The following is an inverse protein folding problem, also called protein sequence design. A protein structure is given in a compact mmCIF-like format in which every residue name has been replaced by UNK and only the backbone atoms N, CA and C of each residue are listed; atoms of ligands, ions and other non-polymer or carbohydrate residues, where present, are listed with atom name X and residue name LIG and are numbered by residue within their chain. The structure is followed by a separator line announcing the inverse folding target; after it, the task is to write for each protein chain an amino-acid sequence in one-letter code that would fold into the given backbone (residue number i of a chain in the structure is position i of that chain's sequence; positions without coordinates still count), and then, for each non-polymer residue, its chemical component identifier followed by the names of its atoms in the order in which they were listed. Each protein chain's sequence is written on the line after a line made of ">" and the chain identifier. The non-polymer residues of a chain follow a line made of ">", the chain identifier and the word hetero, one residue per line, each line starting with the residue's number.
data_IF_232416795099
#
_entry.id   IF_232416795099
#
_cell.length_a   1.000
_cell.length_b   1.000
_cell.length_c   1.000
_cell.angle_alpha   90.00
_cell.angle_beta   90.00
_cell.angle_gamma   90.00
#
_symmetry.space_group_name_H-M   'P 1'
#
loop_
_entity.id
_entity.type
_entity.pdbx_description
1 polymer ?
#
# COMPACT_ATOMS: atom_id res chain seq x y z
N UNK A 1 -25.00 -13.43 -11.97
CA UNK A 1 -23.73 -13.88 -12.21
C UNK A 1 -23.12 -12.37 -11.06
N UNK A 2 -22.30 -13.22 -9.72
CA UNK A 2 -22.28 -11.85 -8.51
C UNK A 2 -21.31 -10.69 -9.71
N UNK A 3 -21.30 -9.66 -9.28
CA UNK A 3 -20.63 -8.59 -9.62
C UNK A 3 -19.26 -8.30 -9.25
N UNK A 4 -18.11 -9.50 -8.77
CA UNK A 4 -16.92 -9.63 -8.15
C UNK A 4 -16.35 -7.97 -8.46
N UNK A 5 -16.67 -7.44 -9.92
CA UNK A 5 -16.31 -5.91 -10.59
C UNK A 5 -15.86 -5.36 -9.19
N UNK A 6 -16.54 -4.91 -7.45
CA UNK A 6 -16.65 -4.35 -6.90
C UNK A 6 -15.40 -4.21 -5.06
N UNK A 7 -15.01 -5.80 -5.38
CA UNK A 7 -13.71 -6.14 -4.39
C UNK A 7 -12.93 -5.41 -5.04
N UNK A 8 -12.36 -5.10 -5.89
CA UNK A 8 -11.11 -4.68 -6.80
C UNK A 8 -11.24 -3.65 -7.31
N UNK A 9 -12.53 -2.49 -7.59
CA UNK A 9 -12.71 -1.15 -7.47
C UNK A 9 -12.68 -0.32 -6.66
N UNK A 10 -12.49 -0.59 -5.11
CA UNK A 10 -12.31 -0.16 -4.29
C UNK A 10 -11.33 1.70 -4.04
N UNK A 11 -10.31 1.64 -5.16
CA UNK A 11 -9.04 2.61 -5.24
C UNK A 11 -9.51 3.17 -6.42
N UNK A 12 -10.79 4.17 -6.72
CA UNK A 12 -11.09 5.08 -7.45
C UNK A 12 -11.74 5.87 -6.66
N UNK A 13 -10.97 7.06 -5.22
CA UNK A 13 -11.19 7.86 -4.88
C UNK A 13 -10.30 8.69 -5.93
N UNK A 14 -10.97 9.38 -6.67
CA UNK A 14 -10.47 10.67 -6.96
C UNK A 14 -10.00 11.62 -5.84
N UNK A 15 -10.37 11.87 -4.98
CA UNK A 15 -9.95 12.72 -3.79
C UNK A 15 -8.80 12.46 -3.11
N UNK A 16 -8.35 11.47 -3.29
CA UNK A 16 -6.48 10.87 -3.21
C UNK A 16 -5.69 11.15 -3.96
N UNK A 17 -5.98 11.09 -5.53
CA UNK A 17 -5.32 12.21 -6.57
C UNK A 17 -5.29 13.53 -6.38
N UNK A 18 -6.23 13.88 -6.02
CA UNK A 18 -6.72 15.61 -5.52
C UNK A 18 -5.73 16.09 -4.66
N UNK A 19 -5.77 15.57 -3.21
CA UNK A 19 -4.62 15.65 -1.76
C UNK A 19 -3.41 15.76 -2.74
N UNK A 20 -3.01 14.88 -3.88
CA UNK A 20 -1.60 14.44 -3.79
C UNK A 20 -1.41 15.92 -4.31
N UNK A 21 -2.35 16.49 -5.56
CA UNK A 21 -2.17 17.75 -6.70
C UNK A 21 -1.83 18.58 -5.25
N UNK A 22 -2.90 18.82 -4.77
CA UNK A 22 -3.14 20.06 -3.16
C UNK A 22 -2.35 20.18 -2.63
N UNK A 23 -1.55 19.29 -2.60
CA UNK A 23 -0.10 19.27 -1.65
C UNK A 23 1.35 19.91 -2.23
N UNK A 24 1.05 19.38 -3.63
CA UNK A 24 2.04 20.04 -4.44
C UNK A 24 1.90 21.41 -4.79
N UNK A 25 0.76 22.15 -4.90
CA UNK A 25 0.43 23.67 -4.96
C UNK A 25 1.06 24.46 -3.36
N UNK A 26 0.96 23.80 -2.20
CA UNK A 26 1.66 24.42 -1.10
C UNK A 26 2.82 24.45 -1.07
N UNK A 27 3.37 23.59 -1.29
CA UNK A 27 5.04 23.75 -1.34
C UNK A 27 5.49 24.88 -2.07
N UNK A 28 4.87 25.67 -3.08
CA UNK A 28 5.36 26.40 -4.18
C UNK A 28 5.22 27.65 -3.84
N UNK A 29 4.20 27.98 -2.54
CA UNK A 29 3.94 29.14 -2.17
C UNK A 29 4.87 29.64 -0.35
N UNK A 30 5.64 28.76 0.04
CA UNK A 30 6.79 29.21 0.46
C UNK A 30 7.90 29.42 0.79
N UNK A 31 8.37 29.42 -0.70
CA UNK A 31 9.84 30.16 -1.21
C UNK A 31 9.91 31.16 -1.27
N UNK A 32 8.99 32.53 -1.24
CA UNK A 32 8.64 33.62 -1.65
C UNK A 32 9.60 34.62 -0.76
N UNK A 33 9.91 34.67 -0.13
CA UNK A 33 10.77 35.27 1.45
C UNK A 33 11.86 35.02 2.49
N UNK A 34 12.81 34.63 2.13
CA UNK A 34 13.93 35.02 2.15
C UNK A 34 15.31 35.67 1.96
N UNK A 35 15.20 37.03 2.34
CA UNK A 35 16.67 37.82 2.03
C UNK A 35 17.68 37.30 2.93
N UNK A 36 18.70 37.28 2.67
CA UNK A 36 19.78 36.91 2.88
C UNK A 36 20.34 37.83 4.43
N UNK A 37 20.63 37.31 5.64
CA UNK A 37 21.64 37.81 6.33
C UNK A 37 22.40 36.77 7.39
N UNK A 38 23.49 37.00 7.18
CA UNK A 38 24.86 36.11 6.88
C UNK A 38 24.66 36.35 8.98
N UNK A 39 24.38 35.29 9.23
CA UNK A 39 24.29 34.62 10.46
C UNK A 39 24.41 33.07 10.22
N UNK A 40 25.20 32.59 10.44
CA UNK A 40 24.86 31.00 10.76
C UNK A 40 24.12 30.82 12.23
N UNK A 41 23.39 31.02 12.48
CA UNK A 41 22.70 30.56 13.25
C UNK A 41 21.96 29.42 13.41
N UNK A 42 22.31 28.62 14.37
CA UNK A 42 21.48 27.22 14.63
C UNK A 42 20.45 27.60 14.46
N UNK A 43 19.61 27.41 13.17
CA UNK A 43 18.21 27.12 13.32
C UNK A 43 17.15 26.05 13.58
N UNK A 44 16.45 26.50 15.32
CA UNK A 44 16.16 25.47 16.11
C UNK A 44 15.04 24.89 15.56
N UNK A 45 14.53 25.19 14.26
CA UNK A 45 12.60 24.39 14.28
C UNK A 45 13.41 24.04 13.11
N UNK A 46 12.17 22.87 12.42
CA UNK A 46 12.80 22.15 11.46
C UNK A 46 10.97 21.78 10.95
N UNK A 47 11.08 21.62 9.76
CA UNK A 47 9.51 20.64 9.64
C UNK A 47 9.94 20.20 7.85
N UNK A 48 9.69 18.80 8.34
CA UNK A 48 9.96 17.52 7.21
C UNK A 48 8.26 17.46 6.33
N UNK A 49 8.59 17.44 5.57
CA UNK A 49 6.82 16.41 4.60
C UNK A 49 7.95 15.25 4.00
N UNK A 50 7.18 14.27 4.24
CA UNK A 50 7.83 13.13 3.17
C UNK A 50 6.51 12.29 3.14
N UNK A 51 6.55 12.19 1.96
CA UNK A 51 5.76 10.88 1.67
C UNK A 51 6.31 9.49 0.63
N UNK A 52 5.84 8.49 1.02
CA UNK A 52 6.52 7.16 0.21
C UNK A 52 5.16 6.53 -0.01
N UNK A 53 5.41 5.62 -1.29
CA UNK A 53 4.24 5.06 -1.76
C UNK A 53 5.11 3.81 -2.25
N UNK A 54 4.36 2.15 -1.52
CA UNK A 54 4.78 1.54 -2.74
C UNK A 54 3.75 0.80 -3.38
N UNK A 55 3.92 -0.34 -3.95
CA UNK A 55 3.20 -1.05 -4.45
C UNK A 55 3.57 -2.01 -5.50
N UNK A 56 2.81 -3.44 -5.17
CA UNK A 56 3.17 -4.36 -6.38
C UNK A 56 2.37 -5.37 -6.29
N UNK A 57 1.92 -5.49 -7.79
CA UNK A 57 1.23 -7.29 -8.53
C UNK A 57 2.25 -8.20 -9.14
N UNK A 58 2.33 -9.24 -8.64
CA UNK A 58 2.70 -10.42 -9.73
C UNK A 58 2.04 -10.95 -10.69
N UNK A 59 0.42 -10.09 -10.50
CA UNK A 59 -0.44 -11.32 -11.11
C UNK A 59 -0.68 -10.68 -12.33
N UNK A 60 -0.59 -8.92 -12.21
CA UNK A 60 -0.70 -8.00 -13.50
C UNK A 60 0.20 -6.67 -13.12
N UNK A 61 -0.34 -5.82 -14.15
CA UNK A 61 0.07 -4.58 -13.75
C UNK A 61 -0.56 -3.74 -12.48
N UNK A 62 -0.22 -2.85 -11.95
CA UNK A 62 -0.74 -1.96 -10.89
C UNK A 62 -2.31 -1.54 -11.69
N UNK A 63 -2.08 -0.94 -12.88
CA UNK A 63 -3.46 -0.10 -13.65
C UNK A 63 -4.52 -1.58 -13.78
N UNK A 64 -3.79 -2.62 -14.75
CA UNK A 64 -5.02 -3.52 -15.24
C UNK A 64 -5.31 -4.39 -14.03
N UNK A 65 -4.63 -4.67 -12.81
CA UNK A 65 -4.86 -5.32 -11.67
C UNK A 65 -6.26 -4.16 -10.81
N UNK A 66 -6.22 -2.50 -11.09
CA UNK A 66 -7.35 -1.84 -10.42
C UNK A 66 -8.11 -1.36 -11.37
N UNK A 67 -8.36 -1.86 -12.85
CA UNK A 67 -9.67 -1.52 -13.58
C UNK A 67 -10.08 -2.57 -14.25
N UNK A 68 -9.38 -3.77 -15.58
CA UNK A 68 -9.99 -4.13 -16.63
C UNK A 68 -9.93 -5.39 -16.52
N UNK A 69 -8.29 -5.75 -16.01
CA UNK A 69 -7.84 -7.26 -16.60
C UNK A 69 -7.82 -7.42 -17.29
N UNK A 70 -7.02 -6.84 -17.96
CA UNK A 70 -6.96 -7.41 -19.52
C UNK A 70 -5.58 -8.15 -20.03
N UNK A 71 -5.26 -7.58 -19.52
CA UNK A 71 -3.05 -8.20 -19.77
C UNK A 71 -3.44 -9.97 -19.99
N UNK A 72 -2.25 -9.98 -19.84
CA UNK A 72 -2.22 -12.05 -19.63
C UNK A 72 -1.97 -12.21 -18.46
N UNK A 73 -2.66 -13.05 -17.60
CA UNK A 73 -2.93 -13.27 -16.34
C UNK A 73 -1.21 -14.31 -16.01
N UNK A 74 -0.58 -13.28 -14.99
CA UNK A 74 0.57 -14.04 -14.55
C UNK A 74 0.73 -15.16 -13.37
N UNK A 75 1.66 -15.83 -12.70
CA UNK A 75 1.62 -16.29 -11.28
C UNK A 75 1.92 -15.88 -10.58
N UNK A 76 0.26 -15.18 -9.15
CA UNK A 76 0.67 -14.83 -7.86
C UNK A 76 -0.43 -14.89 -7.59
N UNK A 77 -0.37 -14.68 -6.04
CA UNK A 77 -1.22 -14.92 -4.78
C UNK A 77 -1.85 -13.41 -4.24
N UNK A 78 -1.06 -11.81 -4.56
CA UNK A 78 -1.21 -11.12 -3.50
C UNK A 78 -1.32 -10.22 -4.83
N UNK A 79 -1.59 -8.54 -4.28
CA UNK A 79 -1.69 -7.19 -4.70
C UNK A 79 -1.46 -6.59 -3.58
N UNK A 80 -0.74 -5.09 -3.41
CA UNK A 80 -1.04 -4.16 -2.23
C UNK A 80 -0.24 -2.70 -3.05
N UNK A 81 -1.06 -2.11 -2.02
CA UNK A 81 -0.36 -0.61 -2.40
C UNK A 81 -0.46 -0.04 -0.85
N UNK A 82 0.70 0.13 -0.37
CA UNK A 82 0.89 1.24 0.70
C UNK A 82 1.41 2.51 0.21
N UNK A 83 0.79 3.48 1.09
CA UNK A 83 1.07 4.85 1.00
C UNK A 83 1.48 5.48 2.01
N UNK A 84 1.98 6.46 2.67
CA UNK A 84 2.44 7.12 3.60
C UNK A 84 2.56 8.68 3.42
N UNK A 85 2.28 9.66 3.95
CA UNK A 85 2.37 11.38 4.11
C UNK A 85 2.43 11.79 5.74
N UNK A 86 3.66 12.11 5.58
CA UNK A 86 4.05 12.42 6.82
C UNK A 86 4.40 14.34 6.73
N UNK A 87 3.90 15.01 7.84
CA UNK A 87 4.29 16.36 8.25
C UNK A 87 4.68 16.38 9.40
N UNK A 88 6.36 16.45 9.38
CA UNK A 88 7.09 16.66 11.13
C UNK A 88 7.45 17.71 11.43
N UNK A 89 7.07 18.38 12.79
CA UNK A 89 7.48 19.37 13.07
C UNK A 89 8.72 19.11 13.97
N UNK A 90 10.05 19.36 14.42
CA UNK A 90 10.68 19.04 15.56
C UNK A 90 11.66 20.21 15.68
N UNK A 91 12.34 20.60 16.82
CA UNK A 91 12.94 21.35 17.11
C UNK A 91 14.62 21.04 18.09
N UNK A 92 15.50 21.57 18.04
CA UNK A 92 16.87 20.98 18.47
C UNK A 92 17.02 21.30 19.95
N UNK A 93 15.35 21.90 20.79
CA UNK A 93 15.53 21.70 22.36
C UNK A 93 14.98 20.91 22.90
N UNK A 94 14.68 20.01 21.99
CA UNK A 94 13.56 19.09 22.76
C UNK A 94 13.66 17.71 21.77
N UNK A 95 13.79 16.94 22.63
CA UNK A 95 13.77 15.55 21.72
C UNK A 95 12.31 15.23 21.29
N UNK A 96 11.37 15.81 21.42
CA UNK A 96 10.02 15.56 20.82
C UNK A 96 9.79 16.06 19.52
N UNK A 97 8.99 15.44 18.50
CA UNK A 97 8.86 15.69 17.57
C UNK A 97 6.89 15.32 17.27
N UNK A 98 6.46 16.28 17.13
CA UNK A 98 5.08 16.11 16.26
C UNK A 98 4.74 15.71 14.92
N UNK A 99 3.86 14.88 14.67
CA UNK A 99 3.52 14.73 13.30
C UNK A 99 2.14 14.36 12.78
N UNK A 100 1.51 15.26 11.86
CA UNK A 100 0.21 14.82 11.22
C UNK A 100 0.75 13.42 9.93
N UNK A 101 0.23 12.53 10.33
CA UNK A 101 0.34 11.19 8.98
C UNK A 101 -0.87 11.07 8.81
N UNK A 102 -0.69 10.46 7.01
CA UNK A 102 -1.76 10.02 6.34
C UNK A 102 -1.17 8.40 6.22
N UNK A 103 -1.98 7.81 5.70
CA UNK A 103 -2.13 6.28 5.83
C UNK A 103 -2.97 5.68 4.73
N UNK A 104 -2.92 4.89 3.93
CA UNK A 104 -3.40 4.32 2.78
C UNK A 104 -2.60 2.55 2.46
N UNK A 105 -3.37 1.72 3.26
CA UNK A 105 -3.04 0.66 2.94
C UNK A 105 -4.35 -0.71 2.19
N UNK A 106 -3.70 -0.94 1.32
CA UNK A 106 -4.75 -2.00 0.26
C UNK A 106 -4.34 -3.17 -0.03
N UNK A 107 -4.31 -4.38 1.06
CA UNK A 107 -3.77 -5.63 0.77
C UNK A 107 -4.75 -6.54 0.10
N UNK A 108 -4.48 -7.39 -1.14
CA UNK A 108 -5.36 -8.64 -1.17
C UNK A 108 -4.36 -9.77 -1.20
N UNK A 109 -4.75 -11.44 -0.95
CA UNK A 109 -4.00 -12.47 -0.59
C UNK A 109 -5.38 -13.23 -1.29
N UNK A 110 -4.82 -13.69 -2.26
CA UNK A 110 -5.63 -14.92 -3.31
C UNK A 110 -4.95 -16.37 -3.65
N UNK A 111 -5.61 -17.42 -3.80
CA UNK A 111 -5.11 -18.44 -4.91
C UNK A 111 -4.92 -17.89 -5.81
N UNK A 112 -4.29 -18.67 -6.86
CA UNK A 112 -4.42 -18.37 -8.25
C UNK A 112 -5.46 -19.27 -9.24
N UNK A 113 -5.94 -19.86 -8.52
CA UNK A 113 -7.58 -20.04 -9.26
C UNK A 113 -8.42 -19.07 -8.73
N UNK A 114 -8.51 -18.37 -8.01
CA UNK A 114 -9.18 -17.29 -7.76
C UNK A 114 -8.53 -16.11 -9.04
N UNK A 115 -7.69 -16.01 -9.25
CA UNK A 115 -7.17 -14.66 -10.28
C UNK A 115 -7.38 -15.32 -11.44
N UNK A 116 -7.41 -16.67 -11.70
CA UNK A 116 -7.47 -17.41 -12.53
C UNK A 116 -9.28 -17.25 -13.52
N UNK A 117 -10.07 -17.45 -12.65
CA UNK A 117 -11.40 -17.46 -12.49
C UNK A 117 -11.99 -16.03 -12.13
N UNK A 118 -11.47 -15.02 -11.97
CA UNK A 118 -11.96 -13.55 -12.15
C UNK A 118 -11.24 -13.05 -13.75
N UNK A 119 -9.82 -13.29 -13.94
CA UNK A 119 -9.54 -12.97 -15.29
C UNK A 119 -10.38 -13.42 -16.29
N UNK A 120 -10.72 -14.80 -16.39
CA UNK A 120 -11.76 -15.18 -17.35
C UNK A 120 -13.18 -14.87 -17.40
N UNK A 121 -13.63 -14.33 -16.25
CA UNK A 121 -14.50 -13.73 -15.86
C UNK A 121 -14.87 -12.41 -16.50
N UNK A 122 -13.32 -11.31 -16.59
CA UNK A 122 -13.56 -10.14 -17.10
C UNK A 122 -13.38 -10.17 -18.88
N UNK A 123 -12.19 -11.37 -19.09
CA UNK A 123 -11.64 -11.21 -20.77
C UNK A 123 -13.01 -12.19 -21.26
N UNK A 124 -14.58 -12.46 -20.84
CA UNK A 124 -15.18 -13.27 -21.29
C UNK A 124 -15.22 -14.63 -21.69
N UNK A 125 -14.04 -14.84 -21.10
CA UNK A 125 -13.85 -16.63 -21.28
C UNK A 125 -14.19 -17.66 -19.67
N UNK A 126 -14.27 -18.99 -20.64
CA UNK A 126 -15.13 -19.28 -19.44
C UNK A 126 -13.53 -20.04 -18.77
N UNK A 127 -13.87 -20.82 -17.62
CA UNK A 127 -12.87 -21.44 -16.99
C UNK A 127 -12.58 -22.89 -17.93
N UNK A 128 -11.45 -23.31 -17.95
CA UNK A 128 -10.76 -24.95 -18.26
C UNK A 128 -11.60 -26.13 -18.20
N UNK A 129 -11.87 -26.89 -18.98
CA UNK A 129 -13.04 -27.91 -19.47
C UNK A 129 -12.77 -28.99 -17.89
N UNK A 130 -14.01 -29.40 -17.24
CA UNK A 130 -13.93 -30.47 -16.08
C UNK A 130 -13.20 -30.13 -15.05
N UNK A 131 -13.09 -28.96 -14.52
CA UNK A 131 -12.06 -28.38 -13.28
C UNK A 131 -12.62 -28.37 -12.39
N UNK A 132 -12.11 -28.39 -11.17
CA UNK A 132 -12.92 -27.66 -9.57
C UNK A 132 -11.48 -26.66 -9.38
N UNK A 133 -11.96 -25.49 -9.37
CA UNK A 133 -11.33 -24.23 -8.65
C UNK A 133 -11.78 -23.70 -7.16
N UNK A 134 -10.90 -24.21 -6.44
CA UNK A 134 -11.00 -23.45 -5.25
C UNK A 134 -10.92 -22.05 -4.71
N UNK A 135 -11.94 -21.44 -4.67
CA UNK A 135 -11.64 -19.97 -4.50
C UNK A 135 -11.67 -19.43 -2.93
N UNK A 136 -10.11 -18.12 -2.88
CA UNK A 136 -9.92 -17.69 -1.54
C UNK A 136 -9.21 -16.48 -2.37
N UNK A 137 -9.90 -15.59 -1.56
CA UNK A 137 -9.34 -14.37 -1.45
C UNK A 137 -9.63 -13.55 -0.25
N UNK A 138 -8.48 -12.88 0.18
CA UNK A 138 -8.79 -11.68 1.64
C UNK A 138 -8.11 -10.64 1.25
N UNK A 139 -9.09 -9.35 1.63
CA UNK A 139 -8.74 -7.92 0.82
C UNK A 139 -8.81 -7.36 3.03
N UNK A 140 -8.03 -6.57 2.30
CA UNK A 140 -8.05 -5.47 4.11
C UNK A 140 -7.43 -4.16 3.33
N UNK A 141 -8.47 -3.18 3.43
CA UNK A 141 -8.54 -1.48 3.36
C UNK A 141 -8.51 -0.56 4.32
N UNK A 142 -7.75 -0.15 4.34
CA UNK A 142 -7.44 1.02 5.18
C UNK A 142 -6.99 2.12 5.15
N UNK A 143 -7.73 3.77 5.54
CA UNK A 143 -7.67 5.25 4.84
C UNK A 143 -7.84 5.56 6.50
N UNK A 144 -6.39 6.58 6.43
CA UNK A 144 -6.52 7.16 7.93
C UNK A 144 -5.63 8.42 7.81
N UNK A 145 -6.04 9.29 8.81
CA UNK A 145 -5.52 10.35 9.05
C UNK A 145 -4.90 10.65 10.42
N UNK A 146 -4.35 10.82 10.78
CA UNK A 146 -3.92 10.77 12.72
C UNK A 146 -2.74 11.91 12.84
N UNK A 147 -2.54 11.97 14.01
CA UNK A 147 -1.46 12.67 15.12
C UNK A 147 -0.39 12.15 15.66
N UNK A 148 0.88 11.60 15.38
CA UNK A 148 1.87 11.24 16.08
C UNK A 148 2.64 12.07 16.85
N UNK A 149 3.35 11.75 18.40
CA UNK A 149 4.23 12.55 18.99
C UNK A 149 5.41 11.03 19.10
N UNK A 150 6.51 11.99 18.72
CA UNK A 150 7.65 10.59 18.76
C UNK A 150 8.84 11.55 19.90
N UNK A 151 9.57 10.97 20.49
CA UNK A 151 10.65 11.03 21.09
C UNK A 151 11.80 10.14 20.62
N UNK A 152 13.10 11.06 20.40
CA UNK A 152 14.75 10.58 20.24
C UNK A 152 14.53 9.85 21.39
N UNK A 153 15.30 9.01 21.77
CA UNK A 153 17.01 8.73 22.47
C UNK A 153 17.97 8.12 21.52
N UNK A 154 19.38 8.89 22.07
CA UNK A 154 20.33 9.15 21.41
C UNK A 154 20.99 7.49 22.90
N UNK A 155 21.58 6.59 21.99
CA UNK A 155 21.95 5.78 22.69
C UNK A 155 23.80 6.03 22.49
N UNK A 156 24.53 5.07 23.17
CA UNK A 156 25.57 4.80 23.10
C UNK A 156 26.25 4.54 21.75
N UNK A 157 27.94 5.08 21.43
CA UNK A 157 28.63 4.92 19.76
C UNK A 157 27.34 5.00 18.16
N UNK A 158 26.87 6.25 18.69
CA UNK A 158 25.65 7.42 17.36
C UNK A 158 24.95 6.41 17.41
N UNK A 159 24.31 5.67 18.12
CA UNK A 159 22.83 5.17 18.12
C UNK A 159 21.58 5.90 18.45
N UNK A 160 20.40 5.92 17.05
CA UNK A 160 19.72 6.73 17.74
C UNK A 160 17.93 6.30 17.57
N UNK A 161 17.15 5.83 18.64
CA UNK A 161 15.82 5.23 18.36
C UNK A 161 15.02 6.39 19.00
N UNK A 162 13.75 6.58 17.94
CA UNK A 162 12.79 7.00 17.56
C UNK A 162 11.51 6.67 17.75
N UNK A 163 10.45 5.78 18.75
CA UNK A 163 9.38 5.41 18.65
C UNK A 163 8.84 6.82 18.75
N UNK A 164 7.46 6.73 17.98
CA UNK A 164 5.66 7.53 17.39
C UNK A 164 5.23 6.59 17.62
N UNK A 165 4.48 7.14 18.71
CA UNK A 165 2.80 6.76 19.32
C UNK A 165 2.01 7.86 18.45
N UNK A 166 1.00 7.24 17.54
CA UNK A 166 0.11 7.23 16.57
C UNK A 166 -1.75 7.38 17.24
N UNK A 167 -2.19 8.26 17.02
CA UNK A 167 -3.31 8.11 17.19
C UNK A 167 -4.17 8.64 16.18
N UNK A 168 -5.18 7.67 15.19
CA UNK A 168 -5.96 7.76 14.19
C UNK A 168 -7.62 7.96 14.46
N UNK A 169 -7.84 8.48 12.84
CA UNK A 169 -9.23 9.03 12.50
C UNK A 169 -9.19 7.64 11.62
N UNK A 170 -9.75 6.63 11.17
CA UNK A 170 -10.65 6.36 10.08
C UNK A 170 -11.51 6.97 8.94
N UNK A 171 -10.69 7.40 7.54
CA UNK A 171 -11.15 7.86 6.86
C UNK A 171 -11.95 6.85 5.78
N UNK A 172 -11.59 5.90 5.46
CA UNK A 172 -12.25 4.43 4.81
C UNK A 172 -11.41 3.25 5.52
N UNK A 173 -12.43 2.20 5.54
CA UNK A 173 -11.85 0.81 6.00
C UNK A 173 -12.59 -0.14 5.62
N UNK A 174 -12.16 -1.69 5.04
CA UNK A 174 -12.43 -2.69 4.31
C UNK A 174 -12.26 -3.83 4.81
N UNK A 175 -12.73 -4.60 5.65
CA UNK A 175 -11.82 -5.80 5.40
C UNK A 175 -12.91 -7.29 5.23
N UNK A 176 -12.72 -8.36 4.46
CA UNK A 176 -13.43 -9.78 3.80
C UNK A 176 -13.07 -10.42 3.31
N UNK A 177 -13.51 -11.60 3.12
CA UNK A 177 -12.71 -12.78 2.67
C UNK A 177 -14.07 -13.61 1.83
N UNK A 178 -13.46 -14.04 0.97
CA UNK A 178 -14.16 -14.94 -0.21
C UNK A 178 -13.74 -16.30 -0.36
N UNK A 179 -14.57 -17.09 -0.25
CA UNK A 179 -14.03 -18.92 -0.06
C UNK A 179 -14.85 -19.49 -0.71
N UNK A 180 -14.57 -20.81 -1.29
CA UNK A 180 -15.67 -21.39 -2.04
C UNK A 180 -15.08 -22.49 -2.70
N UNK A 181 -15.88 -22.42 -3.65
CA UNK A 181 -15.30 -23.70 -5.07
C UNK A 181 -16.20 -23.28 -6.34
N UNK A 182 -15.78 -23.28 -7.12
CA UNK A 182 -16.39 -23.16 -8.41
C UNK A 182 -15.61 -24.45 -9.47
N UNK A 183 -16.52 -25.18 -10.10
CA UNK A 183 -17.01 -26.53 -11.00
C UNK A 183 -17.20 -26.13 -12.20
N UNK A 184 -16.00 -26.76 -13.47
CA UNK A 184 -16.70 -26.27 -14.73
C UNK A 184 -16.92 -27.31 -15.56
N UNK A 185 -17.54 -27.78 -16.55
CA UNK A 185 -17.70 -28.88 -17.18
C UNK A 185 -17.70 -28.15 -19.04
N UNK A 186 -17.74 -29.35 -19.99
CA UNK A 186 -18.11 -29.01 -21.30
C UNK A 186 -19.62 -29.41 -21.19
N UNK A 187 -20.21 -28.77 -22.53
CA UNK A 187 -21.44 -29.07 -22.64
C UNK A 187 -21.61 -28.50 -23.89
N UNK A 188 -22.71 -28.63 -24.26
CA UNK A 188 -23.40 -28.21 -25.82
C UNK A 188 -24.30 -26.84 -25.29
N UNK A 189 -23.87 -26.11 -26.21
CA UNK A 189 -24.46 -24.56 -25.96
C UNK A 189 -26.07 -24.83 -27.47
N UNK A 190 -27.05 -23.68 -27.89
CA UNK A 190 -27.78 -24.23 -28.20
C UNK A 190 -28.23 -24.07 -29.48
N UNK A 191 -26.39 -23.76 -30.39
CA UNK A 191 -26.12 -23.78 -31.53
C UNK A 191 -25.20 -25.05 -32.30
N UNK A 192 -25.54 -26.55 -30.74
CA UNK A 192 -24.50 -27.39 -30.33
C UNK A 192 -23.06 -27.43 -30.72
N UNK A 193 -22.59 -26.36 -30.49
CA UNK A 193 -20.94 -26.25 -30.06
C UNK A 193 -20.59 -25.94 -29.14
N UNK A 194 -19.47 -27.02 -28.72
CA UNK A 194 -19.03 -27.06 -27.40
C UNK A 194 -18.74 -25.98 -26.76
N UNK A 195 -19.04 -25.86 -25.51
CA UNK A 195 -18.62 -24.49 -24.38
C UNK A 195 -18.37 -25.03 -22.96
N UNK A 196 -17.58 -24.30 -22.57
CA UNK A 196 -17.43 -24.99 -21.15
C UNK A 196 -18.76 -24.14 -20.14
N UNK A 197 -18.85 -24.43 -19.43
CA UNK A 197 -20.12 -24.06 -18.03
C UNK A 197 -19.73 -24.27 -17.13
N UNK A 198 -20.08 -23.44 -16.26
CA UNK A 198 -19.81 -23.48 -14.74
C UNK A 198 -21.06 -25.03 -14.67
N UNK A 199 -20.49 -25.77 -13.60
CA UNK A 199 -22.05 -26.69 -13.08
C UNK A 199 -22.07 -26.74 -11.62
N UNK A 200 -21.45 -26.44 -10.69
CA UNK A 200 -21.68 -26.30 -9.04
C UNK A 200 -20.63 -24.95 -9.03
N UNK A 201 -21.28 -24.05 -8.48
CA UNK A 201 -20.16 -22.82 -7.75
C UNK A 201 -21.05 -23.02 -5.77
N UNK A 202 -19.91 -22.90 -5.16
CA UNK A 202 -20.94 -22.90 -3.48
C UNK A 202 -19.55 -21.63 -3.17
N UNK A 203 -20.27 -20.16 -2.84
CA UNK A 203 -19.06 -19.39 -2.37
C UNK A 203 -19.86 -18.57 -1.62
N UNK A 204 -19.45 -18.55 -0.23
CA UNK A 204 -18.92 -18.16 0.87
C UNK A 204 -18.23 -16.53 0.64
N UNK A 205 -19.35 -15.74 0.95
CA UNK A 205 -18.53 -13.81 0.61
C UNK A 205 -18.76 -13.18 2.19
N UNK A 206 -17.39 -13.09 2.88
CA UNK A 206 -18.03 -12.17 3.97
C UNK A 206 -17.19 -10.81 3.63
N UNK A 207 -17.63 -9.88 4.58
CA UNK A 207 -17.52 -8.29 4.23
C UNK A 207 -17.87 -6.83 5.15
N UNK A 208 -16.71 -6.70 6.06
CA UNK A 208 -17.05 -5.12 6.67
C UNK A 208 -16.78 -4.19 5.86
N UNK A 209 -17.08 -2.97 5.93
CA UNK A 209 -17.16 -1.75 5.19
C UNK A 209 -17.58 -0.34 5.15
N UNK A 210 -17.09 0.68 5.22
CA UNK A 210 -17.81 1.88 5.19
C UNK A 210 -18.55 2.24 3.94
N UNK A 211 -18.40 1.58 2.71
CA UNK A 211 -18.63 1.86 1.39
C UNK A 211 -18.98 0.36 0.65
N UNK A 212 -20.51 0.60 0.71
CA UNK A 212 -20.89 -1.02 -0.33
C UNK A 212 -19.91 -0.95 -1.60
N UNK A 213 -19.43 -2.63 -1.39
CA UNK A 213 -18.61 -2.60 -2.40
C UNK A 213 -19.75 -3.54 -3.52
N UNK A 214 -20.93 -4.01 -3.27
CA UNK A 214 -21.87 -4.63 -3.89
C UNK A 214 -23.21 -4.16 -4.22
N UNK A 215 -22.72 -2.92 -4.15
CA UNK A 215 -24.05 -1.92 -4.64
C UNK A 215 -25.57 -2.51 -3.89
N UNK A 216 -25.45 -2.56 -2.34
CA UNK A 216 -25.99 -2.63 -1.46
C UNK A 216 -26.88 -1.92 -1.51
N UNK A 217 -26.86 -0.41 -1.71
CA UNK A 217 -27.86 0.73 -1.75
C UNK A 217 -28.80 0.74 -2.48
N UNK A 218 -28.75 -0.30 -4.23
CA UNK A 218 -29.53 -0.40 -4.87
C UNK A 218 -30.92 -1.51 -4.29
N UNK A 219 -30.66 -1.97 -3.39
CA UNK A 219 -31.71 -3.30 -2.38
C UNK A 219 -32.25 -1.82 -1.08
N UNK A 220 -31.96 -0.70 -1.08
CA UNK A 220 -32.33 0.10 -0.29
C UNK A 220 -31.50 0.13 1.41
N UNK A 221 -30.48 -1.15 1.15
CA UNK A 221 -29.19 -0.52 2.10
C UNK A 221 -28.55 0.65 2.23
N UNK A 222 -28.65 1.39 3.32
CA UNK A 222 -27.62 3.13 3.46
C UNK A 222 -27.59 2.88 4.67
N UNK A 223 -26.82 2.19 5.42
CA UNK A 223 -26.24 2.37 6.60
C UNK A 223 -25.49 4.17 6.81
N UNK A 224 -25.81 4.20 8.05
CA UNK A 224 -24.85 5.51 8.24
C UNK A 224 -23.28 4.75 7.97
N UNK A 225 -22.44 6.35 7.79
CA UNK A 225 -21.03 5.88 7.66
C UNK A 225 -20.48 5.49 9.34
N UNK A 226 -19.52 4.39 9.50
CA UNK A 226 -19.30 4.09 10.43
C UNK A 226 -18.12 5.30 11.17
N UNK A 227 -18.07 5.04 12.73
CA UNK A 227 -16.28 6.07 13.05
C UNK A 227 -15.65 5.39 13.60
N UNK A 228 -14.75 5.21 12.80
CA UNK A 228 -13.44 5.06 13.02
C UNK A 228 -12.24 5.33 14.00
N UNK A 229 -11.54 4.76 15.25
CA UNK A 229 -10.38 5.35 15.93
C UNK A 229 -9.68 4.53 16.08
N UNK A 230 -8.04 4.72 16.05
CA UNK A 230 -7.55 3.75 16.39
C UNK A 230 -5.99 4.68 16.71
N UNK A 231 -5.14 3.27 17.03
CA UNK A 231 -3.66 3.59 17.44
C UNK A 231 -3.05 3.00 16.74
N UNK A 232 -1.42 3.36 16.69
CA UNK A 232 -0.12 2.33 15.88
C UNK A 232 1.11 3.00 16.70
N UNK A 233 2.10 2.35 16.98
CA UNK A 233 3.39 2.69 16.94
C UNK A 233 4.41 2.58 15.91
N UNK A 234 5.11 3.63 15.33
CA UNK A 234 5.99 3.39 14.87
C UNK A 234 7.58 3.43 15.23
N UNK A 235 8.54 3.31 15.23
CA UNK A 235 9.57 2.64 15.50
C UNK A 235 11.14 3.30 14.41
N UNK A 236 11.86 4.18 14.34
CA UNK A 236 13.07 4.57 13.46
C UNK A 236 13.80 4.62 14.31
N UNK A 237 14.87 3.48 13.72
CA UNK A 237 16.15 3.19 14.23
C UNK A 237 17.38 3.60 13.48
N UNK A 238 18.22 4.53 14.01
CA UNK A 238 19.40 4.53 12.83
C UNK A 238 20.54 4.90 13.77
N UNK A 239 21.66 4.09 13.35
CA UNK A 239 22.88 3.79 13.90
C UNK A 239 23.97 3.37 13.15
N UNK A 240 25.18 3.89 13.68
CA UNK A 240 26.72 3.40 13.08
C UNK A 240 27.29 2.37 13.44
N UNK A 241 27.55 1.25 12.58
CA UNK A 241 27.97 -0.24 12.81
C UNK A 241 30.18 0.10 12.45
N UNK A 242 30.53 -0.71 12.73
CA UNK A 242 32.34 -0.59 12.44
C UNK A 242 32.20 -0.85 11.24
N UNK A 243 33.61 -0.29 10.42
CA UNK A 243 33.87 0.12 8.97
C UNK A 243 32.90 0.86 8.43
N UNK A 244 32.50 1.80 8.64
CA UNK A 244 31.78 3.01 8.02
C UNK A 244 30.90 2.59 7.26
N UNK A 245 29.81 1.67 8.04
CA UNK A 245 28.35 1.08 7.82
C UNK A 245 27.84 1.66 8.62
N UNK A 246 26.12 2.09 8.34
CA UNK A 246 25.30 2.73 8.50
C UNK A 246 24.00 1.58 8.44
N UNK A 247 23.45 1.67 9.25
CA UNK A 247 22.14 0.55 9.90
C UNK A 247 20.75 1.77 9.59
N UNK A 248 20.17 1.39 8.84
CA UNK A 248 18.54 2.34 9.05
C UNK A 248 17.19 1.56 8.89
N UNK A 249 16.83 1.21 10.39
CA UNK A 249 15.01 0.32 10.24
C UNK A 249 14.06 1.45 10.83
N UNK A 250 13.07 1.21 9.48
CA UNK A 250 12.42 2.54 9.80
C UNK A 250 11.04 1.08 9.73
N UNK A 251 9.76 1.02 11.09
CA UNK A 251 9.23 -0.01 11.14
C UNK A 251 8.16 0.83 11.80
N UNK A 252 6.67 0.47 10.42
CA UNK A 252 5.23 1.72 10.83
C UNK A 252 4.32 0.49 11.10
N UNK A 253 3.16 1.45 11.74
CA UNK A 253 1.93 0.84 12.24
C UNK A 253 2.12 -0.73 12.99
N UNK A 254 3.33 -0.92 13.65
CA UNK A 254 4.00 -1.58 14.57
C UNK A 254 2.55 -2.27 15.84
N UNK A 255 2.01 -2.97 15.78
CA UNK A 255 1.00 -2.97 17.03
C UNK A 255 -0.53 -2.55 16.49
N UNK A 256 -0.36 -2.03 15.88
CA UNK A 256 -1.54 -0.94 15.36
C UNK A 256 -3.05 -1.67 15.10
N UNK A 257 -3.71 -1.22 15.40
CA UNK A 257 -5.27 -1.38 15.43
C UNK A 257 -6.69 0.08 14.99
N UNK A 258 -7.23 -0.73 13.93
CA UNK A 258 -8.56 0.39 13.82
C UNK A 258 -9.82 0.16 14.56
N UNK A 259 -10.47 0.75 15.38
CA UNK A 259 -11.93 0.40 16.05
C UNK A 259 -12.89 0.66 15.04
N UNK A 260 -13.69 0.31 14.79
CA UNK A 260 -15.03 0.59 13.69
C UNK A 260 -15.99 0.49 14.58
N UNK A 261 -16.95 1.31 15.21
CA UNK A 261 -18.41 1.31 15.24
C UNK A 261 -19.47 0.91 14.29
N UNK A 262 -20.50 0.34 14.78
CA UNK A 262 -21.58 -0.02 13.82
C UNK A 262 -20.74 -0.02 12.09
N UNK A 263 -19.89 -0.62 12.20
CA UNK A 263 -19.30 -1.07 10.86
C UNK A 263 -20.57 -2.43 9.86
N UNK A 264 -21.14 -1.57 8.80
CA UNK A 264 -22.22 -2.53 7.75
C UNK A 264 -21.25 -3.42 7.44
N UNK A 265 -21.79 -4.58 7.70
CA UNK A 265 -21.37 -5.86 7.34
C UNK A 265 -22.54 -6.78 6.81
N UNK A 266 -21.89 -7.55 5.22
CA UNK A 266 -22.80 -7.86 4.20
C UNK A 266 -22.10 -9.51 4.49
N UNK A 267 -22.75 -10.65 4.61
CA UNK A 267 -22.70 -12.03 4.63
C UNK A 267 -23.13 -12.48 3.16
N UNK A 268 -22.59 -13.18 2.22
CA UNK A 268 -23.42 -13.71 1.22
C UNK A 268 -22.92 -15.20 1.22
N UNK A 269 -24.20 -15.87 1.00
CA UNK A 269 -23.68 -17.91 0.82
C UNK A 269 -24.51 -17.42 -0.83
N UNK A 270 -24.01 -17.96 -1.76
CA UNK A 270 -24.18 -18.83 -3.16
C UNK A 270 -23.72 -20.19 -3.52
N UNK A 271 -25.16 -20.59 -3.81
CA UNK A 271 -24.75 -22.00 -4.18
C UNK A 271 -25.56 -21.96 -5.81
N UNK A 272 -24.80 -22.41 -6.32
CA UNK A 272 -25.15 -23.00 -8.19
C UNK A 272 -25.33 -24.22 -8.30
N UNK A 273 -26.16 -24.70 -9.07
CA UNK A 273 -26.35 -26.14 -9.49
C UNK A 273 -26.73 -26.07 -10.94
N UNK A 274 -26.10 -26.81 -12.35
CA UNK A 274 -26.81 -26.77 -13.40
C UNK A 274 -27.81 -27.66 -13.66
N UNK A 275 -27.86 -28.47 -12.61
CA UNK A 275 -28.88 -29.85 -12.23
C UNK A 275 -29.80 -29.33 -10.94
N UNK A 276 -29.72 -28.22 -10.39
CA UNK A 276 -30.77 -28.15 -8.82
C UNK A 276 -31.84 -27.37 -9.81
N UNK A 277 -33.09 -27.74 -8.95
CA UNK A 277 -34.06 -27.43 -8.98
C UNK A 277 -34.83 -26.35 -7.55
N UNK A 278 -34.51 -25.18 -7.13
CA UNK A 278 -34.16 -23.82 -8.30
C UNK A 278 -32.48 -24.42 -8.93
N UNK A 279 -31.82 -23.94 -9.73
CA UNK A 279 -30.47 -23.80 -9.84
C UNK A 279 -29.72 -23.05 -9.29
N UNK A 280 -30.08 -22.19 -8.49
CA UNK A 280 -29.29 -21.27 -7.32
C UNK A 280 -30.17 -21.48 -6.01
N UNK A 281 -29.22 -20.63 -5.13
CA UNK A 281 -30.20 -20.07 -4.01
C UNK A 281 -29.02 -19.11 -3.73
N UNK A 282 -29.03 -17.76 -3.50
CA UNK A 282 -28.97 -16.62 -3.00
C UNK A 282 -29.54 -15.60 -1.66
N UNK A 283 -28.54 -16.74 -0.46
CA UNK A 283 -28.86 -16.51 1.14
C UNK A 283 -27.87 -14.76 1.12
N UNK A 284 -28.62 -13.89 1.92
CA UNK A 284 -28.00 -12.68 1.98
C UNK A 284 -28.48 -12.38 3.39
N UNK A 285 -27.26 -11.79 4.48
CA UNK A 285 -27.39 -11.48 5.40
C UNK A 285 -26.91 -9.33 5.37
N UNK A 286 -27.34 -8.48 6.12
CA UNK A 286 -26.98 -6.91 5.92
C UNK A 286 -26.89 -7.00 7.41
N UNK A 287 -26.04 -6.60 8.26
CA UNK A 287 -26.15 -6.26 9.46
C UNK A 287 -25.11 -5.15 10.04
N UNK A 288 -24.87 -4.72 11.42
CA UNK A 288 -23.60 -3.57 12.16
C UNK A 288 -23.40 -4.56 13.23
N UNK A 289 -21.92 -4.34 12.74
CA UNK A 289 -21.07 -4.77 13.89
C UNK A 289 -19.79 -4.35 14.36
N UNK A 290 -19.10 -3.97 15.26
CA UNK A 290 -18.51 -3.58 15.88
C UNK A 290 -16.71 -4.25 15.20
N UNK A 291 -15.92 -3.37 14.25
CA UNK A 291 -15.01 -4.26 13.80
C UNK A 291 -13.91 -3.66 14.44
N UNK A 292 -13.02 -4.59 14.94
CA UNK A 292 -11.42 -4.48 15.30
C UNK A 292 -10.19 -5.05 14.18
N UNK A 293 -9.94 -4.42 13.41
CA UNK A 293 -8.97 -4.29 12.73
C UNK A 293 -7.68 -4.02 12.77
N UNK A 294 -6.81 -5.25 12.32
CA UNK A 294 -5.30 -4.74 12.34
C UNK A 294 -4.53 -3.97 11.21
N UNK A 295 -3.76 -3.00 11.70
CA UNK A 295 -3.35 -2.52 10.79
C UNK A 295 -2.20 -2.94 10.06
N UNK A 296 -2.07 -2.84 8.93
CA UNK A 296 -1.17 -3.72 8.44
C UNK A 296 0.50 -3.05 8.75
N UNK A 297 1.29 -3.81 8.89
CA UNK A 297 2.49 -2.92 9.37
C UNK A 297 3.58 -3.30 8.50
N UNK A 298 4.45 -2.41 8.34
CA UNK A 298 5.51 -2.30 7.11
C UNK A 298 6.93 -1.28 7.83
N UNK A 299 7.79 -2.60 7.02
CA UNK A 299 9.20 -2.05 8.02
C UNK A 299 10.16 -2.11 6.76
N UNK A 300 11.12 -0.93 6.98
CA UNK A 300 11.75 -0.97 5.52
C UNK A 300 13.38 -0.80 6.55
N UNK A 301 14.42 -1.50 5.88
CA UNK A 301 16.06 -1.39 6.45
C UNK A 301 16.82 -1.21 5.65
N UNK A 302 17.58 -0.33 5.93
CA UNK A 302 19.01 0.15 5.00
C UNK A 302 19.85 -0.26 5.66
N UNK A 303 21.08 -0.82 5.33
CA UNK A 303 22.30 -1.40 5.10
C UNK A 303 23.50 -0.59 4.20
N UNK A 304 23.94 0.31 4.48
CA UNK A 304 25.46 1.00 3.78
C UNK A 304 26.25 0.98 3.97
N UNK A 305 27.57 0.70 3.42
CA UNK A 305 28.94 0.45 3.63
C UNK A 305 29.67 1.71 2.50
N UNK A 306 30.45 2.59 3.16
CA UNK A 306 31.25 3.49 2.43
C UNK A 306 32.75 2.45 1.98
N UNK A 307 32.71 2.80 0.87
CA UNK A 307 34.07 1.83 0.57
C UNK A 307 35.29 2.51 0.16
N UNK A 308 34.54 4.06 -0.64
CA UNK A 308 35.22 5.08 -0.73
C UNK A 308 34.94 6.45 -0.31
N UNK A 309 35.54 7.44 -0.18
CA UNK A 309 35.14 8.66 -0.03
C UNK A 309 33.59 9.22 -1.15
N UNK A 310 33.78 8.61 -2.22
CA UNK A 310 32.76 8.61 -3.24
C UNK A 310 31.65 8.01 -3.25
N UNK A 311 31.61 6.62 -2.93
CA UNK A 311 31.10 5.23 -2.99
C UNK A 311 30.85 4.51 -2.05
N UNK A 312 29.29 4.34 -2.16
CA UNK A 312 28.75 3.32 -1.23
C UNK A 312 27.81 2.36 -1.74
N UNK A 313 27.77 1.11 -1.10
CA UNK A 313 27.13 0.02 -1.39
C UNK A 313 26.13 -0.42 -0.54
N UNK A 314 25.25 -0.32 -0.68
CA UNK A 314 23.56 -0.50 0.39
C UNK A 314 22.70 -2.06 -0.23
N UNK A 315 22.11 -2.97 1.23
CA UNK A 315 21.27 -3.51 0.91
C UNK A 315 19.78 -2.62 1.31
N UNK A 316 19.18 -1.94 0.19
CA UNK A 316 17.68 -2.02 1.12
C UNK A 316 16.62 -3.08 0.98
N UNK A 317 16.07 -2.88 2.26
CA UNK A 317 14.70 -4.50 2.19
C UNK A 317 13.47 -3.53 2.77
N UNK A 318 12.20 -4.41 1.92
CA UNK A 318 11.32 -3.84 2.23
C UNK A 318 10.51 -4.82 2.67
N UNK A 319 9.83 -4.80 3.95
CA UNK A 319 8.90 -6.30 4.53
C UNK A 319 7.11 -5.97 4.91
N UNK A 320 6.71 -6.53 4.68
CA UNK A 320 4.77 -6.42 5.14
C UNK A 320 4.37 -7.43 4.96
N UNK A 321 3.10 -7.28 5.55
CA UNK A 321 1.95 -9.20 5.20
C UNK A 321 2.22 -10.10 4.49
N UNK A 322 2.44 -9.43 2.75
CA UNK A 322 2.39 -10.24 1.74
C UNK A 322 3.49 -10.35 1.27
N UNK A 323 4.61 -9.63 1.22
CA UNK A 323 6.00 -9.84 0.44
C UNK A 323 7.00 -9.36 1.39
N UNK A 324 8.35 -9.96 0.91
CA UNK A 324 9.46 -9.20 1.42
C UNK A 324 10.54 -8.88 -0.03
N UNK A 325 11.24 -7.72 -0.14
CA UNK A 325 11.43 -7.26 -1.24
C UNK A 325 12.94 -6.90 -0.91
N UNK A 326 14.08 -7.04 -1.94
CA UNK A 326 15.19 -6.54 -1.66
C UNK A 326 16.06 -6.25 -2.68
N UNK A 327 17.07 -4.80 -2.35
CA UNK A 327 17.05 -3.90 -3.42
C UNK A 327 18.85 -3.64 -3.34
N UNK A 328 19.51 -4.04 -4.08
CA UNK A 328 20.94 -3.49 -4.44
C UNK A 328 20.89 -1.90 -4.78
N UNK A 329 21.42 -1.21 -3.85
CA UNK A 329 21.92 0.24 -3.65
C UNK A 329 23.76 0.39 -3.89
N UNK A 330 23.69 1.23 -5.02
CA UNK A 330 25.32 1.99 -5.76
C UNK A 330 25.19 3.15 -5.72
N UNK A 331 25.69 4.01 -4.32
CA UNK A 331 25.52 5.34 -4.14
C UNK A 331 26.74 6.36 -4.60
N UNK A 332 26.18 7.11 -5.35
CA UNK A 332 27.82 7.83 -5.24
C UNK A 332 27.28 9.35 -4.86
N UNK A 333 28.24 9.98 -4.05
CA UNK A 333 28.09 10.82 -3.25
C UNK A 333 29.47 11.86 -4.13
N UNK A 334 28.20 12.59 -4.64
CA UNK A 334 29.40 13.91 -5.66
C UNK A 334 29.56 15.06 -5.40
N UNK A 335 30.83 15.41 -5.96
CA UNK A 335 31.43 16.45 -5.19
C UNK A 335 30.30 18.04 -5.37
N UNK A 336 29.54 17.98 -6.61
CA UNK A 336 28.87 19.23 -6.41
C UNK A 336 27.99 19.34 -5.56
N UNK A 337 27.52 20.52 -5.14
CA UNK A 337 27.54 21.31 -3.66
C UNK A 337 26.10 21.85 -4.28
N UNK A 338 25.05 21.49 -3.63
CA UNK A 338 23.74 22.58 -3.47
C UNK A 338 23.96 23.64 -2.17
N UNK A 339 24.09 24.63 -2.17
CA UNK A 339 23.76 25.57 -0.69
C UNK A 339 24.67 24.87 0.16
N UNK A 340 25.75 24.61 -0.05
CA UNK A 340 27.19 24.14 0.38
C UNK A 340 27.01 22.61 1.01
N UNK A 341 26.26 22.05 0.70
CA UNK A 341 25.49 20.43 0.96
C UNK A 341 25.92 19.42 -0.45
N UNK A 342 26.73 18.47 0.00
CA UNK A 342 26.78 17.88 -1.40
C UNK A 342 25.25 16.84 -1.82
N UNK A 343 25.27 16.89 -2.90
CA UNK A 343 23.94 15.86 -3.70
C UNK A 343 25.00 14.35 -3.70
N UNK A 344 23.74 13.47 -3.44
CA UNK A 344 23.83 12.44 -3.13
C UNK A 344 23.49 11.67 -4.82
N UNK A 345 23.55 10.74 -5.37
CA UNK A 345 22.68 9.64 -6.30
C UNK A 345 23.11 8.33 -6.20
N UNK A 346 21.84 7.29 -6.01
CA UNK A 346 21.60 6.25 -6.05
C UNK A 346 21.04 5.57 -7.05
N UNK A 347 21.29 4.55 -7.99
CA UNK A 347 21.46 3.57 -8.59
C UNK A 347 20.32 2.30 -7.93
N UNK A 348 19.64 1.97 -8.10
CA UNK A 348 18.65 0.95 -7.32
C UNK A 348 18.19 0.00 -8.71
N UNK A 349 18.28 -1.59 -7.93
CA UNK A 349 18.16 -2.91 -8.54
C UNK A 349 17.64 -3.46 -7.67
N UNK A 350 16.00 -3.93 -7.90
CA UNK A 350 15.04 -4.99 -7.00
C UNK A 350 15.00 -5.79 -7.98
N UNK A 351 16.29 -7.47 -7.72
CA UNK A 351 16.34 -8.43 -8.60
C UNK A 351 14.99 -9.32 -8.42
N UNK A 352 14.14 -9.30 -7.31
CA UNK A 352 12.84 -10.47 -7.63
C UNK A 352 11.77 -9.95 -8.40
N UNK A 353 11.70 -8.49 -8.34
CA UNK A 353 10.59 -7.88 -9.57
C UNK A 353 11.13 -7.58 -10.62
N UNK A 354 12.42 -7.62 -10.81
CA UNK A 354 13.24 -6.89 -12.34
C UNK A 354 13.56 -5.28 -12.13
N UNK A 355 12.76 -4.58 -11.32
CA UNK A 355 12.74 -3.55 -11.04
C UNK A 355 13.66 -2.35 -11.12
N UNK A 356 14.46 -1.44 -11.68
CA UNK A 356 15.31 -0.39 -11.72
C UNK A 356 15.34 0.83 -11.35
N UNK A 357 15.64 1.42 -10.04
CA UNK A 357 15.70 3.13 -9.68
C UNK A 357 16.81 4.23 -9.85
N UNK A 358 16.54 4.76 -9.57
CA UNK A 358 17.22 6.17 -9.29
C UNK A 358 17.03 6.89 -8.06
N UNK A 359 17.71 7.56 -7.07
CA UNK A 359 17.64 8.64 -6.18
C UNK A 359 18.50 9.52 -6.80
N UNK A 360 18.00 10.53 -6.12
CA UNK A 360 18.48 11.68 -5.91
C UNK A 360 18.46 12.71 -4.70
N UNK A 361 19.23 12.47 -3.45
CA UNK A 361 19.29 12.85 -2.18
C UNK A 361 20.20 14.15 -1.60
N UNK A 362 19.37 15.31 -1.14
CA UNK A 362 20.25 16.61 -0.92
C UNK A 362 19.37 16.56 0.81
N UNK A 363 20.66 17.21 1.65
CA UNK A 363 20.18 17.43 3.38
C UNK A 363 18.16 17.92 3.24
N UNK A 364 18.25 19.10 2.30
CA UNK A 364 16.60 19.44 2.25
C UNK A 364 15.56 19.11 1.34
N UNK A 365 16.15 17.92 0.69
CA UNK A 365 14.85 16.82 -0.13
C UNK A 365 15.88 15.76 -1.10
N UNK A 366 14.59 15.03 -1.25
CA UNK A 366 15.15 13.67 -1.73
C UNK A 366 14.18 13.28 -2.62
N UNK A 367 13.93 12.41 -3.81
CA UNK A 367 13.56 11.83 -4.42
C UNK A 367 13.78 10.86 -5.00
N UNK A 368 12.85 9.74 -4.91
CA UNK A 368 13.48 8.24 -5.26
C UNK A 368 12.30 7.85 -5.85
N UNK A 369 12.55 6.83 -7.47
CA UNK A 369 11.39 6.34 -7.64
C UNK A 369 12.56 4.83 -8.51
N UNK A 370 11.28 4.25 -8.23
CA UNK A 370 11.48 2.38 -9.05
C UNK A 370 10.86 1.93 -9.63
N UNK A 371 10.58 1.07 -10.47
CA UNK A 371 10.01 0.28 -11.27
C UNK A 371 10.58 -0.49 -12.07
N UNK A 372 9.64 -1.80 -12.51
CA UNK A 372 9.90 -2.83 -13.43
C UNK A 372 9.66 -2.59 -14.50
N UNK A 373 8.98 -1.27 -15.16
CA UNK A 373 8.62 -1.15 -16.65
C UNK A 373 8.59 0.52 -16.51
N UNK A 374 8.89 0.95 -17.52
CA UNK A 374 8.57 2.53 -17.51
C UNK A 374 7.77 3.56 -18.05
N UNK A 375 6.65 2.32 -18.66
CA UNK A 375 5.21 2.55 -19.29
C UNK A 375 4.54 2.07 -17.60
N UNK A 376 4.10 3.61 -16.82
CA UNK A 376 2.79 2.85 -15.76
C UNK A 376 1.98 2.32 -15.93
N UNK A 377 1.75 2.27 -16.78
CA UNK A 377 0.05 1.29 -17.26
C UNK A 377 0.69 -0.44 -17.16
N UNK A 378 1.78 -0.68 -17.95
CA UNK A 378 2.55 -1.95 -17.74
C UNK A 378 3.13 -2.43 -16.16
N UNK A 379 3.45 -1.57 -15.66
CA UNK A 379 4.12 -1.54 -14.26
C UNK A 379 3.22 -2.52 -13.19
N UNK A 380 4.19 -3.19 -13.06
CA UNK A 380 3.70 -4.48 -11.80
C UNK A 380 4.29 -4.26 -10.46
N UNK A 381 5.82 -3.27 -10.41
CA UNK A 381 5.97 -3.08 -9.15
C UNK A 381 6.58 -1.35 -9.38
N UNK A 382 6.01 -0.80 -8.54
CA UNK A 382 6.57 0.97 -8.08
C UNK A 382 6.80 1.36 -6.88
N UNK A 383 7.89 1.61 -6.50
CA UNK A 383 8.53 2.71 -5.57
C UNK A 383 8.50 4.42 -5.92
N UNK A 384 7.75 4.62 -4.98
CA UNK A 384 8.45 6.54 -5.12
C UNK A 384 8.59 6.83 -3.50
N UNK A 385 9.60 7.56 -3.12
CA UNK A 385 9.71 8.04 -2.02
C UNK A 385 10.02 9.82 -1.91
N UNK A 386 9.80 10.69 -1.77
CA UNK A 386 9.83 12.06 -1.96
C UNK A 386 10.06 12.51 -0.35
N UNK A 387 11.04 13.47 0.05
CA UNK A 387 10.90 14.33 0.84
C UNK A 387 11.32 15.80 0.43
N UNK A 388 10.70 16.64 1.63
CA UNK A 388 10.90 18.20 1.57
C UNK A 388 11.17 18.70 3.12
N UNK A 389 12.55 19.46 3.52
CA UNK A 389 12.98 19.37 4.68
C UNK A 389 13.25 21.14 4.94
N UNK A 390 12.63 22.15 5.28
CA UNK A 390 12.85 23.64 5.98
C UNK A 390 13.45 23.62 7.50
N UNK A 391 14.55 24.37 7.27
CA UNK A 391 14.97 24.42 8.88
C UNK A 391 14.83 25.93 8.63
N UNK A 392 14.78 26.91 9.72
CA UNK A 392 14.68 28.09 10.23
C UNK A 392 14.78 28.73 11.68
#
# INVERSE_FOLDING_TARGET
>A
MLNLKLLFNASRSQASLQLLSTLLFISYSLNSHAQADTYESEKPYNIQWETDITSYSPTQSIDSFTDDWDEPLENGDFAYIQGRSDIRYSTDQSPLSYALNYRYDYLLSFNPATAQVYWDYKNNKLPSENRRYPLMLTADYSERLGFGIANQFELPKQWQITPQLNIWQGLHGLTGTLKGDLTTKTAYDEQRKLVDTVSVANIDLSYQYDKPALKEDRIGWQPNKPNGIGYSLDLHINGKLPYDTTLMVDAYDVLGKMYWHDMPMTDYNFNYSAIGRPPYTLEGQLSKKDLSQNLPWHVQTAIEKRFTPAWSLGLYSEFNDVTNLHQLALTHHTQFKLKRTPLTMTGLLEPQTKAIGLQVKHKDFGISYLADDLNMNDAKRVALNFFVRHDW
#
